data_IF_652625332923
#
_entry.id   IF_652625332923
#
_cell.length_a   1.000
_cell.length_b   1.000
_cell.length_c   1.000
_cell.angle_alpha   90.00
_cell.angle_beta   90.00
_cell.angle_gamma   90.00
#
_symmetry.space_group_name_H-M   'P 1'
#
loop_
_entity.id
_entity.type
_entity.pdbx_description
1 polymer ?
#
# COMPACT_ATOMS: atom_id res chain seq x y z
N UNK A 1 12.01 26.85 6.27
CA UNK A 1 11.81 25.50 7.28
C UNK A 1 10.86 25.26 6.84
N UNK A 2 10.69 24.23 5.52
CA UNK A 2 9.23 23.71 5.43
C UNK A 2 8.77 22.78 6.77
N UNK A 3 7.95 23.28 7.18
CA UNK A 3 7.34 22.67 8.07
C UNK A 3 6.41 21.70 7.26
N UNK A 4 6.65 19.98 7.20
CA UNK A 4 6.03 18.75 6.80
C UNK A 4 4.69 19.37 7.46
N UNK A 5 3.64 19.53 6.73
CA UNK A 5 1.88 19.36 6.62
C UNK A 5 1.58 18.36 7.79
N UNK A 6 0.95 18.17 8.76
CA UNK A 6 0.53 17.31 9.74
C UNK A 6 -0.54 16.77 9.14
N UNK A 7 -0.25 15.80 8.61
CA UNK A 7 -0.69 14.68 8.13
C UNK A 7 -1.92 14.16 8.97
N UNK A 8 -2.17 14.73 10.02
CA UNK A 8 -3.08 14.18 11.20
C UNK A 8 -3.90 15.42 11.43
N UNK A 9 -4.29 16.47 9.79
CA UNK A 9 -5.72 17.13 10.27
C UNK A 9 -6.99 16.38 10.41
N UNK A 10 -7.42 16.17 11.35
CA UNK A 10 -8.57 15.82 11.62
C UNK A 10 -9.89 15.72 11.19
N UNK A 11 -9.20 16.60 10.73
CA UNK A 11 -10.60 17.90 10.01
C UNK A 11 -11.02 17.37 8.78
N UNK A 12 -10.23 17.10 8.50
CA UNK A 12 -10.22 16.73 6.53
C UNK A 12 -11.35 15.81 5.87
N UNK A 13 -12.34 16.15 5.41
CA UNK A 13 -13.60 15.23 4.78
C UNK A 13 -12.51 14.39 3.72
N UNK A 14 -13.11 13.11 3.86
CA UNK A 14 -12.64 12.14 3.38
C UNK A 14 -14.14 12.18 1.56
N UNK A 15 -13.36 12.85 0.50
CA UNK A 15 -14.48 12.94 -0.43
C UNK A 15 -13.84 12.39 -1.60
N UNK A 16 -12.33 12.70 -1.95
CA UNK A 16 -11.45 12.18 -2.98
C UNK A 16 -10.63 10.59 -2.59
N UNK A 17 -10.41 9.43 -2.96
CA UNK A 17 -9.70 8.54 -2.30
C UNK A 17 -8.52 8.16 -3.70
N UNK A 18 -7.49 7.91 -3.88
CA UNK A 18 -6.63 7.44 -4.55
C UNK A 18 -5.97 6.20 -4.66
N UNK A 19 -6.31 4.74 -4.78
CA UNK A 19 -5.89 3.58 -4.83
C UNK A 19 -4.75 3.39 -5.17
N UNK A 20 -3.81 3.21 -4.99
CA UNK A 20 -2.30 2.50 -5.79
C UNK A 20 -1.79 1.28 -5.66
N UNK A 21 -1.87 0.74 -6.93
CA UNK A 21 -1.80 -0.64 -7.17
C UNK A 21 -0.15 -0.85 -7.69
N UNK A 22 0.33 -2.24 -7.54
CA UNK A 22 1.84 -2.64 -8.40
C UNK A 22 1.37 -3.71 -9.69
N UNK A 23 0.21 -4.36 -9.16
CA UNK A 23 0.30 -5.38 -9.85
C UNK A 23 -1.18 -5.31 -10.56
N UNK A 24 -1.37 -5.83 -12.08
CA UNK A 24 -2.64 -5.74 -12.32
C UNK A 24 -3.45 -6.77 -11.80
N UNK A 25 -2.99 -7.97 -11.70
CA UNK A 25 -3.35 -9.20 -11.25
C UNK A 25 -4.08 -8.77 -9.64
N UNK A 26 -3.60 -7.43 -8.82
CA UNK A 26 -4.32 -7.40 -7.35
C UNK A 26 -5.09 -6.58 -7.61
N UNK A 27 -4.79 -5.37 -8.80
CA UNK A 27 -6.16 -4.42 -8.91
C UNK A 27 -7.49 -4.58 -9.48
N UNK A 28 -7.34 -5.27 -10.85
CA UNK A 28 -8.63 -5.77 -11.24
C UNK A 28 -9.64 -6.72 -10.94
N UNK A 29 -9.41 -7.23 -9.73
CA UNK A 29 -10.32 -7.57 -9.45
C UNK A 29 -11.20 -6.22 -8.49
N UNK A 30 -10.48 -5.41 -8.14
CA UNK A 30 -11.22 -4.15 -7.17
C UNK A 30 -12.34 -3.66 -8.21
N UNK A 31 -10.98 -3.39 -9.37
CA UNK A 31 -11.96 -2.79 -10.36
C UNK A 31 -13.56 -3.10 -11.53
N UNK A 32 -13.20 -4.15 -11.28
CA UNK A 32 -14.25 -5.17 -11.62
C UNK A 32 -15.89 -5.01 -10.19
N UNK A 33 -15.30 -5.18 -9.28
CA UNK A 33 -16.56 -5.34 -7.90
C UNK A 33 -17.20 -3.72 -7.81
N UNK A 34 -15.80 -2.96 -7.84
CA UNK A 34 -16.47 -1.10 -8.18
C UNK A 34 -16.64 -0.87 -9.22
N UNK A 35 -16.75 -1.54 -10.29
CA UNK A 35 -17.49 -1.16 -11.38
C UNK A 35 -16.94 -0.05 -12.35
N UNK A 36 -15.28 0.50 -11.72
CA UNK A 36 -14.67 1.38 -12.02
C UNK A 36 -14.49 1.26 -13.60
N UNK A 37 -14.72 2.92 -14.72
CA UNK A 37 -14.14 2.48 -15.48
C UNK A 37 -12.57 3.35 -16.27
N UNK A 38 -12.21 2.42 -17.43
CA UNK A 38 -10.74 3.00 -17.70
C UNK A 38 -10.75 4.47 -18.30
N UNK A 39 -9.67 5.32 -17.60
CA UNK A 39 -9.67 6.64 -17.81
C UNK A 39 -8.22 6.68 -18.87
N UNK A 40 -8.24 7.51 -19.90
CA UNK A 40 -6.94 8.15 -20.75
C UNK A 40 -5.93 8.02 -19.71
N UNK A 41 -4.74 7.66 -20.20
CA UNK A 41 -3.60 7.68 -19.16
C UNK A 41 -3.10 8.98 -18.70
N UNK A 42 -3.01 8.67 -17.26
CA UNK A 42 -2.24 10.05 -17.04
C UNK A 42 -1.32 10.87 -16.82
N UNK A 43 -0.36 10.44 -18.02
CA UNK A 43 1.04 10.97 -18.55
C UNK A 43 0.91 9.90 -19.68
N UNK A 44 1.52 10.41 -21.04
CA UNK A 44 1.42 9.50 -22.38
C UNK A 44 2.84 9.05 -22.46
N UNK A 45 3.54 9.54 -21.84
CA UNK A 45 4.80 8.74 -21.47
C UNK A 45 5.09 7.68 -20.64
N UNK A 46 3.93 7.11 -19.84
CA UNK A 46 4.36 6.55 -18.95
C UNK A 46 2.74 5.55 -19.41
N UNK A 47 3.15 4.33 -18.31
CA UNK A 47 2.61 2.72 -18.56
C UNK A 47 1.91 2.49 -17.41
N UNK A 48 1.35 3.82 -16.61
CA UNK A 48 0.49 3.83 -15.68
C UNK A 48 -1.01 3.44 -16.26
N UNK A 49 -1.87 2.49 -15.32
CA UNK A 49 -3.28 2.53 -16.13
C UNK A 49 -4.20 3.19 -15.19
N UNK A 50 -5.19 4.00 -15.73
CA UNK A 50 -5.87 4.89 -14.64
C UNK A 50 -7.31 4.37 -14.75
N UNK A 51 -8.00 3.76 -13.33
CA UNK A 51 -9.38 3.55 -14.02
C UNK A 51 -9.86 4.64 -12.57
N UNK A 52 -11.53 4.90 -12.60
CA UNK A 52 -12.46 5.79 -11.89
C UNK A 52 -13.59 5.94 -11.75
N UNK A 53 -13.98 6.16 -10.83
CA UNK A 53 -15.66 6.00 -10.63
C UNK A 53 -15.85 6.45 -9.29
N UNK A 54 -17.47 6.27 -8.58
CA UNK A 54 -17.41 6.82 -7.67
C UNK A 54 -18.61 5.43 -6.72
N UNK A 55 -18.07 5.45 -5.35
CA UNK A 55 -18.72 4.87 -4.53
C UNK A 55 -19.42 5.75 -3.01
N UNK A 56 -20.56 5.82 -3.23
CA UNK A 56 -21.55 6.34 -2.12
C UNK A 56 -21.24 7.90 -2.22
N UNK A 57 -20.62 8.65 -1.09
CA UNK A 57 -19.83 10.32 -1.01
C UNK A 57 -18.79 10.18 -1.09
N UNK A 58 -17.82 9.17 -1.97
CA UNK A 58 -16.74 8.84 -1.89
C UNK A 58 -16.29 8.88 -3.79
N UNK A 59 -15.06 9.70 -4.39
CA UNK A 59 -14.86 9.86 -5.55
C UNK A 59 -13.24 9.13 -5.74
N UNK A 60 -13.47 7.64 -6.84
CA UNK A 60 -12.04 7.00 -6.59
C UNK A 60 -11.27 7.27 -7.97
N UNK A 61 -10.22 7.24 -7.86
CA UNK A 61 -8.58 7.21 -8.98
C UNK A 61 -8.33 6.14 -8.62
N UNK A 62 -8.42 4.86 -9.09
CA UNK A 62 -7.21 3.75 -9.23
C UNK A 62 -5.90 3.97 -10.25
N UNK A 63 -5.07 3.68 -9.42
CA UNK A 63 -3.84 3.75 -10.39
C UNK A 63 -2.86 2.84 -10.38
N UNK A 64 -2.58 1.97 -11.44
CA UNK A 64 -1.56 0.58 -11.67
C UNK A 64 -0.66 0.84 -12.04
N UNK A 65 0.50 0.52 -11.68
CA UNK A 65 2.05 0.91 -12.23
C UNK A 65 1.98 0.64 -13.94
N UNK A 66 1.06 -0.58 -14.59
CA UNK A 66 1.22 -0.76 -15.70
C UNK A 66 2.55 -1.44 -15.85
N UNK A 67 2.89 -2.42 -17.32
CA UNK A 67 3.67 -3.07 -17.77
C UNK A 67 5.04 -2.30 -18.58
N UNK A 68 5.56 -2.90 -18.08
CA UNK A 68 7.36 -2.58 -18.83
C UNK A 68 7.39 -3.63 -19.80
N UNK A 69 7.37 -2.08 -20.89
CA UNK A 69 7.35 -2.49 -22.46
C UNK A 69 8.69 -3.23 -22.49
N UNK A 70 10.01 -3.60 -22.19
CA UNK A 70 11.18 -4.46 -22.38
C UNK A 70 11.16 -5.44 -21.59
N UNK A 71 10.07 -6.16 -20.95
CA UNK A 71 10.18 -7.44 -19.78
C UNK A 71 8.23 -7.75 -20.55
N UNK A 72 7.80 -7.32 -20.46
CA UNK A 72 6.49 -7.61 -20.70
C UNK A 72 5.63 -7.77 -18.91
N UNK A 73 6.30 -7.72 -17.60
CA UNK A 73 5.90 -8.00 -16.50
C UNK A 73 5.54 -6.33 -16.10
N UNK A 74 4.81 -6.81 -14.75
CA UNK A 74 4.00 -5.43 -14.09
C UNK A 74 5.45 -4.48 -13.67
N UNK A 75 5.19 -3.34 -13.20
CA UNK A 75 6.00 -2.38 -12.29
C UNK A 75 5.83 -2.66 -11.20
N UNK A 76 6.99 -3.15 -10.59
CA UNK A 76 7.20 -2.95 -9.11
C UNK A 76 8.36 -2.52 -8.38
N UNK A 77 8.01 -2.56 -6.99
CA UNK A 77 9.21 -1.84 -6.25
C UNK A 77 8.84 -0.44 -5.61
N UNK A 78 9.75 0.21 -5.17
CA UNK A 78 10.09 1.05 -4.72
C UNK A 78 9.52 2.88 -5.65
N UNK A 79 10.70 2.39 -7.24
CA UNK A 79 10.89 3.67 -7.54
C UNK A 79 9.55 3.42 -8.62
N UNK A 80 8.76 2.85 -9.05
CA UNK A 80 7.17 2.65 -9.80
C UNK A 80 6.32 3.23 -8.95
N UNK A 81 6.82 3.21 -7.65
CA UNK A 81 5.42 3.27 -6.16
C UNK A 81 5.93 4.71 -6.45
N UNK A 82 6.94 5.20 -5.54
CA UNK A 82 7.16 6.59 -6.10
C UNK A 82 6.57 7.81 -6.70
N UNK A 83 7.21 7.30 -8.01
CA UNK A 83 6.27 8.19 -9.73
C UNK A 83 4.91 7.57 -9.46
N UNK A 84 4.29 6.85 -8.71
CA UNK A 84 2.95 6.78 -9.04
C UNK A 84 2.06 7.23 -7.72
N UNK A 85 3.16 7.62 -6.57
CA UNK A 85 1.93 8.43 -5.54
C UNK A 85 2.43 9.59 -6.05
N UNK A 86 3.29 10.11 -6.37
CA UNK A 86 3.89 11.81 -6.73
C UNK A 86 2.73 11.94 -8.17
N UNK A 87 2.45 11.22 -8.65
CA UNK A 87 1.46 11.28 -10.05
C UNK A 87 0.32 11.65 -9.57
N UNK A 88 -0.15 10.75 -8.87
CA UNK A 88 -2.05 10.61 -7.97
C UNK A 88 -1.93 11.86 -6.93
N UNK A 89 -0.94 11.76 -6.61
CA UNK A 89 -1.45 13.19 -5.74
C UNK A 89 -1.18 14.44 -6.18
N UNK A 90 -0.44 14.88 -7.86
CA UNK A 90 -0.37 15.79 -8.36
C UNK A 90 -1.68 16.05 -9.65
N UNK A 91 -2.28 14.70 -9.72
CA UNK A 91 -3.00 14.47 -10.69
C UNK A 91 -4.75 14.84 -9.95
N UNK A 92 -4.74 14.11 -8.70
CA UNK A 92 -6.22 13.95 -8.51
C UNK A 92 -6.14 14.45 -6.86
N UNK A 93 -5.43 15.25 -6.71
CA UNK A 93 -4.97 15.41 -5.16
C UNK A 93 -6.21 15.21 -4.31
N UNK A 94 -5.93 14.07 -3.67
CA UNK A 94 -6.82 13.24 -2.65
C UNK A 94 -6.97 13.21 -1.25
N UNK A 95 -7.95 13.09 -0.83
CA UNK A 95 -8.17 13.05 0.46
C UNK A 95 -7.62 12.28 1.37
N UNK A 96 -7.38 11.05 0.62
CA UNK A 96 -6.72 9.73 1.33
C UNK A 96 -5.91 8.91 -0.25
N UNK A 97 -4.91 8.45 0.48
CA UNK A 97 -3.80 7.29 -0.17
C UNK A 97 -4.08 6.29 0.33
N UNK A 98 -4.47 5.53 -0.67
CA UNK A 98 -4.45 4.05 0.12
C UNK A 98 -3.55 2.71 -0.84
N UNK A 99 -2.49 2.50 -0.38
CA UNK A 99 -1.81 1.41 -1.18
C UNK A 99 -2.01 0.49 -0.57
N UNK A 100 -2.68 -0.33 -1.74
CA UNK A 100 -3.18 -2.02 -2.12
C UNK A 100 -2.73 -2.83 -2.73
N UNK A 101 -2.02 -4.63 -2.04
CA UNK A 101 -1.47 -4.94 -2.96
C UNK A 101 -1.20 -6.16 -1.94
N UNK A 102 -0.09 -7.25 -2.34
CA UNK A 102 0.21 -8.07 -1.69
C UNK A 102 1.53 -8.40 -1.31
N UNK A 103 1.76 -8.84 0.33
CA UNK A 103 3.07 -9.18 1.14
C UNK A 103 3.51 -10.81 1.67
N UNK A 104 4.18 -10.38 1.93
CA UNK A 104 4.56 -11.60 2.44
C UNK A 104 4.45 -11.61 4.13
N UNK A 105 3.94 -12.45 4.61
CA UNK A 105 3.53 -12.16 6.54
C UNK A 105 4.71 -13.04 7.09
N UNK A 106 4.50 -12.98 8.62
CA UNK A 106 5.08 -13.89 9.72
C UNK A 106 3.97 -14.78 10.46
N UNK A 107 4.85 -16.04 10.20
CA UNK A 107 3.87 -17.57 10.70
C UNK A 107 4.02 -16.99 12.28
N UNK A 108 5.13 -16.74 12.73
CA UNK A 108 5.97 -16.54 14.29
C UNK A 108 5.02 -15.39 15.24
N UNK A 109 4.38 -14.46 14.45
CA UNK A 109 3.22 -13.77 14.78
C UNK A 109 2.07 -13.99 14.29
N UNK A 110 1.57 -15.07 13.90
CA UNK A 110 -0.18 -15.55 13.67
C UNK A 110 -0.30 -14.81 12.72
N UNK A 111 0.21 -14.78 11.50
CA UNK A 111 0.57 -14.47 10.12
C UNK A 111 0.13 -15.79 9.30
N UNK A 112 -1.30 -15.58 8.39
CA UNK A 112 -1.48 -16.67 7.07
C UNK A 112 -1.45 -16.10 6.37
N UNK A 113 -1.54 -16.91 5.35
CA UNK A 113 -1.91 -16.84 3.29
C UNK A 113 -3.35 -16.59 4.17
N UNK A 114 -3.14 -15.33 3.13
CA UNK A 114 -4.59 -14.80 2.98
C UNK A 114 -5.32 -13.94 3.89
N UNK A 115 -4.63 -13.43 5.41
CA UNK A 115 -4.82 -12.27 5.79
C UNK A 115 -4.81 -11.25 5.46
N UNK A 116 -5.13 -10.37 5.83
CA UNK A 116 -5.20 -9.14 5.51
C UNK A 116 -5.24 -7.82 6.24
N UNK A 117 -3.70 -7.52 6.22
CA UNK A 117 -3.22 -6.22 7.36
C UNK A 117 -3.59 -4.75 6.51
N UNK A 118 -3.76 -4.29 7.33
CA UNK A 118 -4.26 -2.25 7.84
C UNK A 118 -3.15 -1.98 8.47
N UNK A 119 -2.19 -0.81 7.09
CA UNK A 119 -0.98 -0.16 8.14
C UNK A 119 -0.96 0.66 9.25
N UNK A 120 -0.03 0.49 10.34
CA UNK A 120 -0.05 0.74 12.13
C UNK A 120 1.28 1.43 11.99
N UNK A 121 1.09 2.50 12.95
CA UNK A 121 2.57 2.96 13.41
C UNK A 121 3.47 3.56 12.00
N UNK A 122 4.25 3.39 11.75
CA UNK A 122 5.05 3.69 10.76
C UNK A 122 5.01 2.88 9.93
N UNK A 123 5.47 3.25 8.36
CA UNK A 123 6.16 2.33 7.27
C UNK A 123 7.82 2.00 7.26
N UNK A 124 8.51 1.35 6.98
CA UNK A 124 9.56 1.09 7.24
C UNK A 124 9.98 0.65 6.06
N UNK A 125 11.68 1.16 5.78
CA UNK A 125 12.55 0.72 4.86
C UNK A 125 13.27 -0.36 5.23
N UNK A 126 13.66 -1.54 5.01
CA UNK A 126 14.50 -2.92 5.24
C UNK A 126 15.77 -3.27 4.37
N UNK A 127 15.71 -2.47 3.30
CA UNK A 127 16.71 -3.09 2.52
C UNK A 127 18.02 -1.72 2.23
N UNK A 128 17.96 -0.66 3.09
CA UNK A 128 17.97 0.58 2.99
C UNK A 128 19.53 0.38 4.17
N UNK A 129 20.72 0.48 3.84
CA UNK A 129 21.85 0.34 4.26
C UNK A 129 22.53 1.78 4.29
N UNK A 130 22.37 2.83 5.72
CA UNK A 130 23.71 4.03 5.14
C UNK A 130 24.38 4.21 6.74
N UNK A 131 25.70 3.53 6.60
CA UNK A 131 26.68 3.79 7.59
C UNK A 131 27.22 4.58 8.07
N UNK A 132 26.01 6.23 7.66
CA UNK A 132 26.46 7.32 8.10
C UNK A 132 26.06 7.86 9.49
N UNK A 133 26.62 8.98 9.69
CA UNK A 133 26.21 9.03 10.99
C UNK A 133 25.22 10.17 11.16
N UNK A 134 24.31 9.93 11.56
CA UNK A 134 22.61 11.10 11.48
C UNK A 134 21.96 10.01 9.99
N UNK A 135 22.59 9.60 9.56
CA UNK A 135 21.60 9.04 8.69
C UNK A 135 20.63 7.91 9.05
N UNK A 136 20.60 7.03 10.17
CA UNK A 136 19.79 6.12 10.56
C UNK A 136 18.54 6.16 10.31
N UNK A 137 17.91 7.29 10.39
CA UNK A 137 16.10 7.98 10.26
C UNK A 137 15.67 7.16 8.78
N UNK A 138 16.97 8.27 8.20
CA UNK A 138 16.43 8.52 6.45
C UNK A 138 16.70 6.89 5.95
N UNK A 139 17.57 5.75 6.23
CA UNK A 139 17.99 4.56 5.87
C UNK A 139 16.49 4.13 6.07
N UNK A 140 16.00 3.56 7.54
CA UNK A 140 14.69 3.19 7.98
C UNK A 140 13.59 3.56 7.23
N UNK A 141 13.69 5.42 6.94
CA UNK A 141 12.27 5.74 6.25
C UNK A 141 11.36 6.37 7.61
N UNK A 142 11.19 5.44 8.16
CA UNK A 142 10.06 5.86 9.59
C UNK A 142 9.11 6.99 9.10
N UNK A 143 8.20 6.12 8.12
CA UNK A 143 7.09 7.64 7.74
C UNK A 143 5.63 7.11 8.34
N UNK A 144 5.29 7.96 9.31
CA UNK A 144 3.77 7.65 9.87
C UNK A 144 2.54 7.40 8.70
N UNK A 145 1.72 6.51 9.29
CA UNK A 145 0.87 6.05 8.45
C UNK A 145 -0.35 6.56 8.90
N UNK A 146 -1.39 7.09 8.70
CA UNK A 146 -2.79 7.03 9.00
C UNK A 146 -3.31 6.92 10.04
N UNK A 147 -3.55 6.50 11.30
CA UNK A 147 -4.28 5.61 11.92
C UNK A 147 -5.64 5.58 11.65
N UNK A 148 -6.09 3.98 11.03
CA UNK A 148 -7.07 3.02 10.42
C UNK A 148 -7.55 2.29 11.31
N UNK A 149 -8.00 2.53 12.28
CA UNK A 149 -8.33 1.23 12.77
C UNK A 149 -10.06 0.77 12.84
N UNK A 150 -10.69 1.79 12.58
CA UNK A 150 -12.34 1.62 12.31
C UNK A 150 -12.16 0.66 11.16
N UNK A 151 -11.71 1.55 10.03
CA UNK A 151 -11.37 1.03 8.50
C UNK A 151 -10.95 0.00 8.61
N UNK A 152 -10.05 -0.70 9.08
CA UNK A 152 -9.54 -1.85 9.38
C UNK A 152 -10.39 -2.67 10.23
N UNK A 153 -11.28 -2.69 11.21
CA UNK A 153 -12.67 -3.25 11.11
C UNK A 153 -13.65 -3.57 10.73
N UNK A 154 -13.90 -2.13 10.19
CA UNK A 154 -14.50 -2.53 8.67
C UNK A 154 -14.53 -3.43 7.55
N UNK A 155 -13.16 -3.68 7.18
CA UNK A 155 -12.59 -4.06 6.09
C UNK A 155 -12.11 -6.24 6.83
N UNK A 156 -12.35 -6.33 8.47
CA UNK A 156 -12.07 -7.23 8.89
C UNK A 156 -10.66 -7.60 8.70
N UNK A 157 -9.96 -7.06 8.54
CA UNK A 157 -8.50 -7.14 8.45
C UNK A 157 -7.98 -7.03 10.08
N UNK A 158 -6.48 -7.45 9.68
CA UNK A 158 -5.25 -6.92 11.40
C UNK A 158 -4.82 -5.99 10.96
N UNK A 159 -4.03 -5.41 12.02
CA UNK A 159 -3.59 -4.58 11.69
C UNK A 159 -1.42 -4.64 12.26
N UNK A 160 -1.03 -4.05 11.38
CA UNK A 160 0.30 -4.01 12.10
C UNK A 160 1.69 -3.21 10.78
N UNK A 161 2.81 -3.36 11.12
CA UNK A 161 3.53 -2.49 10.98
C UNK A 161 4.34 -3.51 9.57
N UNK A 162 3.99 -2.75 8.39
CA UNK A 162 4.41 -2.36 6.97
C UNK A 162 5.91 -2.28 6.83
N UNK A 163 7.09 -3.26 6.59
CA UNK A 163 7.82 -2.99 5.69
C UNK A 163 8.72 -3.36 4.58
N UNK A 164 8.94 -2.48 3.82
CA UNK A 164 9.14 -2.21 2.28
C UNK A 164 10.91 -2.50 2.02
N UNK A 165 10.92 -3.28 1.00
CA UNK A 165 12.29 -3.29 0.44
C UNK A 165 12.16 -3.94 -1.23
N UNK A 166 13.00 -3.71 -2.02
CA UNK A 166 13.07 -4.01 -3.43
C UNK A 166 13.21 -5.68 -3.98
N UNK A 167 13.47 -6.73 -2.77
CA UNK A 167 13.80 -7.70 -3.00
C UNK A 167 12.53 -8.66 -2.16
N UNK A 168 12.43 -9.84 -3.35
CA UNK A 168 11.49 -10.74 -2.65
C UNK A 168 12.20 -11.52 -2.20
N UNK A 169 12.87 -12.11 -1.84
CA UNK A 169 13.56 -12.96 -0.71
C UNK A 169 13.76 -12.01 0.28
N UNK A 170 14.59 -13.15 1.66
CA UNK A 170 14.88 -12.07 2.52
C UNK A 170 16.20 -12.73 2.85
N UNK A 171 17.56 -11.87 3.39
CA UNK A 171 17.96 -12.39 4.34
C UNK A 171 18.16 -12.28 5.63
N UNK A 172 19.33 -12.90 6.32
CA UNK A 172 18.90 -13.22 7.66
C UNK A 172 19.10 -11.98 8.80
N UNK A 173 20.03 -10.70 8.33
CA UNK A 173 19.50 -9.19 8.67
C UNK A 173 18.36 -8.70 8.62
N UNK A 174 17.23 -8.97 7.59
CA UNK A 174 16.45 -8.54 7.29
C UNK A 174 15.48 -9.28 8.26
N UNK A 175 15.77 -10.29 8.46
CA UNK A 175 14.74 -11.23 9.35
C UNK A 175 15.00 -10.90 11.08
N UNK A 176 16.41 -10.42 10.93
CA UNK A 176 16.55 -9.50 12.51
C UNK A 176 15.90 -7.95 12.65
N UNK A 177 16.00 -7.58 11.00
CA UNK A 177 15.39 -5.87 11.46
C UNK A 177 13.58 -6.62 11.53
N UNK A 178 12.94 -7.98 11.21
CA UNK A 178 11.23 -7.81 11.17
C UNK A 178 10.89 -8.02 12.46
N UNK A 179 12.47 -8.38 13.30
CA UNK A 179 11.85 -9.46 14.55
C UNK A 179 11.92 -8.15 15.49
N UNK A 180 13.46 -7.42 15.25
CA UNK A 180 13.31 -6.17 16.10
C UNK A 180 12.35 -5.02 16.53
N UNK A 181 11.50 -5.17 14.81
CA UNK A 181 10.90 -3.53 14.61
C UNK A 181 9.46 -4.38 14.45
N UNK A 182 9.25 -5.80 14.95
CA UNK A 182 7.28 -6.74 14.87
C UNK A 182 6.92 -6.35 13.68
N UNK A 183 7.54 -6.57 12.45
CA UNK A 183 7.16 -5.94 11.40
C UNK A 183 6.04 -6.75 10.96
N UNK A 184 4.61 -7.02 10.59
CA UNK A 184 3.24 -7.88 10.28
C UNK A 184 3.16 -7.81 8.60
N UNK A 185 4.08 -7.07 7.61
CA UNK A 185 3.95 -7.34 6.54
C UNK A 185 5.17 -6.52 5.85
N UNK A 186 5.82 -7.94 5.23
CA UNK A 186 6.73 -7.31 3.75
C UNK A 186 6.09 -6.46 2.65
N UNK A 187 6.43 -5.87 1.90
CA UNK A 187 6.18 -5.84 0.69
C UNK A 187 7.23 -4.57 0.28
N UNK A 188 6.56 -4.42 -1.10
CA UNK A 188 8.23 -3.54 -1.70
C UNK A 188 7.32 -2.13 -2.20
N UNK A 189 6.59 -1.52 -1.86
CA UNK A 189 5.61 -0.14 -2.24
C UNK A 189 5.47 0.52 -1.30
N UNK A 190 4.93 -0.31 -0.04
CA UNK A 190 4.43 0.69 0.83
C UNK A 190 4.76 2.21 1.42
N UNK A 191 6.48 1.89 1.87
CA UNK A 191 7.25 2.86 2.59
C UNK A 191 7.71 4.09 1.64
N UNK A 192 7.46 3.75 0.45
CA UNK A 192 7.66 4.80 -0.76
C UNK A 192 6.74 5.55 -0.78
N UNK A 193 5.70 4.85 -1.06
CA UNK A 193 4.16 5.87 -1.17
C UNK A 193 4.03 6.79 0.22
N UNK A 194 4.47 5.90 1.40
CA UNK A 194 4.28 6.64 2.40
C UNK A 194 5.07 8.15 2.68
N UNK A 195 6.79 7.96 2.26
CA UNK A 195 7.47 8.45 1.81
C UNK A 195 6.59 10.28 1.57
N UNK A 196 6.08 9.64 -0.34
CA UNK A 196 5.31 11.15 -0.78
C UNK A 196 4.21 11.45 -0.31
N UNK A 197 3.56 10.84 0.31
CA UNK A 197 2.64 11.25 1.00
C UNK A 197 3.08 12.33 1.88
N UNK A 198 3.99 11.54 2.90
CA UNK A 198 4.25 12.63 4.47
C UNK A 198 4.97 14.48 4.02
N UNK A 199 5.36 13.61 2.72
CA UNK A 199 6.06 15.15 2.05
C UNK A 199 5.17 15.84 1.67
N UNK A 200 3.96 15.51 0.78
CA UNK A 200 3.20 16.52 0.47
C UNK A 200 1.87 16.78 1.51
N UNK A 201 2.05 15.96 2.48
CA UNK A 201 1.16 16.09 3.73
C UNK A 201 -0.34 15.91 2.75
N UNK A 202 -0.27 14.71 2.45
CA UNK A 202 -1.40 13.65 2.61
C UNK A 202 -1.82 12.67 3.42
N UNK A 203 -2.53 12.22 3.81
CA UNK A 203 -2.90 11.17 4.72
C UNK A 203 -2.69 9.35 3.70
N UNK A 204 -1.88 8.81 3.93
CA UNK A 204 -1.94 7.15 3.41
C UNK A 204 -1.69 6.29 4.48
N UNK A 205 -2.28 5.30 4.20
CA UNK A 205 -2.93 3.82 4.52
C UNK A 205 -2.55 3.11 3.70
N UNK A 206 -1.54 1.37 3.85
CA UNK A 206 -1.52 0.77 3.36
C UNK A 206 -2.51 -0.49 3.87
N UNK A 207 -2.63 -1.19 2.94
CA UNK A 207 -3.81 -2.39 2.50
C UNK A 207 -3.20 -3.44 2.36
N UNK A 208 -2.32 -4.81 2.95
CA UNK A 208 -1.37 -6.06 2.43
C UNK A 208 -2.35 -7.58 2.77
N UNK A 209 -2.55 -8.08 1.42
CA UNK A 209 -2.82 -9.18 1.94
C UNK A 209 -1.43 -10.51 1.58
N UNK A 210 -1.52 -11.14 2.67
CA UNK A 210 -0.39 -12.06 2.31
C UNK A 210 -0.57 -13.53 1.53
N UNK A 211 0.86 -13.45 0.42
CA UNK A 211 0.96 -14.13 -0.14
C UNK A 211 1.28 -15.40 0.15
N UNK A 212 2.74 -15.16 1.32
CA UNK A 212 3.78 -16.46 1.30
C UNK A 212 4.21 -15.74 3.13
N UNK A 213 4.53 -16.36 3.66
CA UNK A 213 5.23 -16.53 5.23
C UNK A 213 6.86 -16.33 4.85
N UNK A 214 7.45 -15.18 5.26
CA UNK A 214 8.80 -15.01 5.27
C UNK A 214 9.58 -15.54 5.96
N UNK A 215 9.04 -16.02 7.30
CA UNK A 215 9.75 -16.88 7.97
C UNK A 215 9.32 -18.43 7.70
N UNK A 216 8.57 -18.99 7.05
CA UNK A 216 8.64 -20.09 6.58
C UNK A 216 9.99 -21.10 5.85
N UNK A 217 10.15 -22.04 5.37
CA UNK A 217 10.78 -22.48 4.69
C UNK A 217 10.65 -23.07 3.40
N UNK A 218 9.21 -22.67 2.98
CA UNK A 218 9.32 -22.84 1.37
C UNK A 218 9.63 -21.32 0.78
N UNK A 219 10.08 -21.90 -0.03
CA UNK A 219 10.56 -20.62 -1.43
C UNK A 219 9.50 -19.42 -1.33
N UNK A 220 9.63 -17.88 -0.98
CA UNK A 220 8.94 -17.23 -1.81
C UNK A 220 7.71 -16.99 -2.80
N UNK A 221 8.79 -17.00 -3.87
CA UNK A 221 8.23 -16.99 -5.19
C UNK A 221 7.22 -17.98 -5.36
N UNK A 222 7.13 -19.50 -4.95
CA UNK A 222 6.49 -20.52 -5.75
C UNK A 222 5.27 -20.41 -4.61
N UNK A 223 5.17 -19.79 -2.94
CA UNK A 223 4.03 -19.98 -2.33
C UNK A 223 3.21 -18.51 -3.25
N UNK A 224 4.11 -17.31 -3.47
CA UNK A 224 3.38 -16.03 -4.17
C UNK A 224 2.76 -16.43 -5.12
N UNK A 225 3.18 -17.35 -6.01
CA UNK A 225 2.72 -17.87 -7.61
C UNK A 225 1.31 -18.38 -7.26
N UNK A 226 1.32 -19.30 -6.15
CA UNK A 226 0.50 -20.38 -6.04
C UNK A 226 -1.19 -19.66 -5.29
N UNK A 227 -0.21 -18.37 -4.37
CA UNK A 227 -1.30 -18.34 -3.56
C UNK A 227 -1.93 -16.35 -4.57
N UNK A 228 -1.12 -16.03 -5.16
CA UNK A 228 -1.47 -14.56 -5.79
C UNK A 228 -3.15 -14.31 -5.68
N UNK A 229 -3.61 -15.10 -6.93
CA UNK A 229 -5.16 -15.37 -7.77
C UNK A 229 -6.24 -15.09 -6.00
N UNK A 230 -5.49 -16.11 -5.26
CA UNK A 230 -6.63 -15.90 -4.25
C UNK A 230 -6.50 -14.92 -3.14
N UNK A 231 -5.13 -14.45 -2.83
CA UNK A 231 -4.91 -13.03 -2.15
C UNK A 231 -5.51 -12.17 -2.79
N UNK A 232 -5.19 -11.76 -3.52
CA UNK A 232 -6.33 -10.77 -4.66
C UNK A 232 -7.37 -11.12 -4.32
N UNK A 233 -8.04 -12.20 -4.62
CA UNK A 233 -9.70 -12.06 -4.37
C UNK A 233 -9.42 -11.39 -2.73
N UNK A 234 -9.37 -12.04 -2.10
CA UNK A 234 -9.64 -11.63 -0.59
C UNK A 234 -9.20 -10.21 -0.48
N UNK A 235 -7.72 -9.89 -0.93
CA UNK A 235 -7.79 -7.99 -1.01
C UNK A 235 -9.11 -7.58 -1.13
N UNK A 236 -9.45 -7.42 -2.41
CA UNK A 236 -10.18 -7.26 -3.19
C UNK A 236 -12.08 -7.22 -2.52
N UNK A 237 -12.40 -7.86 -1.68
CA UNK A 237 -13.12 -8.18 -1.24
C UNK A 237 -13.23 -7.38 0.14
N UNK A 238 -11.73 -7.62 0.77
CA UNK A 238 -11.71 -6.69 1.75
C UNK A 238 -11.75 -4.91 1.72
N UNK A 239 -10.71 -4.77 0.82
CA UNK A 239 -11.31 -3.09 -0.03
C UNK A 239 -12.45 -2.55 -0.74
N UNK A 240 -13.58 -3.44 -0.94
CA UNK A 240 -14.78 -3.66 -1.27
C UNK A 240 -15.38 -3.02 0.13
N UNK A 241 -15.01 -3.35 1.49
CA UNK A 241 -16.14 -3.37 2.10
C UNK A 241 -15.58 -2.01 2.77
N UNK A 242 -14.20 -2.17 2.94
CA UNK A 242 -13.62 -0.36 3.11
C UNK A 242 -13.90 0.35 2.78
N UNK A 243 -13.92 0.79 1.22
CA UNK A 243 -14.56 1.54 0.37
C UNK A 243 -15.85 1.95 0.42
N UNK A 244 -16.31 0.89 0.40
CA UNK A 244 -18.51 1.17 0.79
C UNK A 244 -18.67 1.96 2.41
N UNK A 245 -17.55 1.00 2.90
CA UNK A 245 -17.63 2.28 4.82
C UNK A 245 -17.34 3.66 4.43
N UNK A 246 -16.00 4.19 3.65
CA UNK A 246 -16.04 5.33 3.36
C UNK A 246 -17.10 5.88 2.86
N UNK A 247 -17.86 5.50 1.76
CA UNK A 247 -18.56 6.06 1.15
C UNK A 247 -20.21 5.89 1.53
N UNK A 248 -20.43 5.18 2.84
CA UNK A 248 -21.57 5.52 3.07
C UNK A 248 -22.46 6.85 3.77
N UNK A 249 -21.27 7.24 4.26
CA UNK A 249 -21.76 8.82 5.18
C UNK A 249 -19.97 9.57 5.03
N UNK A 250 -20.25 10.91 4.75
CA UNK A 250 -19.39 11.53 4.95
C UNK A 250 -18.34 10.82 6.16
N UNK A 251 -17.13 11.23 6.38
CA UNK A 251 -15.90 11.01 7.19
C UNK A 251 -14.97 11.53 7.13
N UNK A 252 -13.96 11.80 8.07
CA UNK A 252 -12.50 12.09 8.14
C UNK A 252 -11.53 11.55 8.32
N UNK A 253 -10.63 12.28 8.13
CA UNK A 253 -9.34 11.20 8.20
C UNK A 253 -9.20 10.74 9.86
N UNK A 254 -9.95 11.85 10.60
CA UNK A 254 -9.41 11.31 12.21
C UNK A 254 -10.84 9.96 12.56
N UNK A 255 -11.44 9.90 11.32
CA UNK A 255 -12.46 8.40 12.39
C UNK A 255 -12.05 7.37 11.19
N UNK A 256 -11.24 7.46 10.57
CA UNK A 256 -10.44 6.08 9.90
C UNK A 256 -9.55 4.99 11.10
#
# INVERSE_FOLDING_TARGET
MHTIPDPDSPQTTIERITLLYAMEAEGMPLVERLKLTEQPAVDPNLTQRHFAGTVGTVSIDLLMNGIDPRCGTDRIGTDAATLAGFIAIRKFAPDLVINAGTCGGFQARGGCVGDIYVSEGDCLFHDRHIALPGFALQARGQWPVTPAKHLAAAMGAKSGIVSTGNSLDTTPEELAFFAQYRVAAKDMEACAIAQVCGQCGVPFVAVKAVTDLVDHPEPASEAFLRNLRTASALLSESMERGIRWLGAHPRRVGDL
#
